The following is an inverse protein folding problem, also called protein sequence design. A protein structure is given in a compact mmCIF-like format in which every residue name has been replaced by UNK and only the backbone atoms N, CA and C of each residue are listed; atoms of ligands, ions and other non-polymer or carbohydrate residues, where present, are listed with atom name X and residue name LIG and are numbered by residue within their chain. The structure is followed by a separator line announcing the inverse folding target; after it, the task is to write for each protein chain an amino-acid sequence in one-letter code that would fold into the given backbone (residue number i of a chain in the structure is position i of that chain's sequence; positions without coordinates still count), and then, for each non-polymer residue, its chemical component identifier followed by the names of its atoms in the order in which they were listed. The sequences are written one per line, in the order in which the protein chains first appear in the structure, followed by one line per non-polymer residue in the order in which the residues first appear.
data_IF_582522582532
#
_entry.id   IF_582522582532
#
_cell.length_a   1.000
_cell.length_b   1.000
_cell.length_c   1.000
_cell.angle_alpha   90.00
_cell.angle_beta   90.00
_cell.angle_gamma   90.00
#
_symmetry.space_group_name_H-M   'P 1'
#
loop_
_entity.id
_entity.type
_entity.pdbx_description
1 polymer ?
#
# COMPACT_ATOMS: atom_id res chain seq x y z
N UNK A 1 24.41 2.78 18.86
CA UNK A 1 23.72 3.33 20.00
C UNK A 1 22.77 4.61 19.26
N UNK A 2 21.82 4.66 18.20
CA UNK A 2 20.57 5.23 17.96
C UNK A 2 19.21 4.67 17.11
N UNK A 3 18.65 3.95 18.08
CA UNK A 3 17.46 3.24 17.23
C UNK A 3 16.50 4.08 17.29
N UNK A 4 16.43 4.70 17.82
CA UNK A 4 15.04 5.55 18.20
C UNK A 4 15.53 7.55 18.46
N UNK A 5 14.69 7.78 17.68
CA UNK A 5 14.83 9.48 17.74
C UNK A 5 14.78 10.05 19.07
N UNK A 6 15.34 10.90 19.47
CA UNK A 6 15.73 11.54 20.81
C UNK A 6 14.37 12.03 21.59
N UNK A 7 13.35 13.00 20.09
CA UNK A 7 12.54 13.19 21.32
C UNK A 7 11.27 11.98 21.29
N UNK A 8 11.19 10.88 20.95
CA UNK A 8 10.73 9.85 21.28
C UNK A 8 11.45 9.43 22.30
N UNK A 9 12.69 8.96 22.96
CA UNK A 9 12.86 8.83 23.83
C UNK A 9 12.74 9.44 25.19
N UNK A 10 12.54 11.03 24.92
CA UNK A 10 12.04 11.72 25.64
C UNK A 10 10.84 11.64 26.01
N UNK A 11 9.92 11.15 25.02
CA UNK A 11 8.42 11.21 25.29
C UNK A 11 8.40 9.92 26.44
N UNK A 12 8.81 8.82 26.07
CA UNK A 12 8.98 7.27 26.83
C UNK A 12 9.89 7.49 28.19
N UNK A 13 10.47 8.15 28.29
CA UNK A 13 11.26 8.73 29.84
C UNK A 13 10.20 9.19 30.22
N UNK A 14 9.52 10.22 29.93
CA UNK A 14 8.62 11.68 30.80
C UNK A 14 7.53 10.30 31.09
N UNK A 15 7.06 9.24 30.09
CA UNK A 15 5.92 8.43 30.57
C UNK A 15 6.12 7.55 31.63
N UNK A 16 7.25 6.80 31.89
CA UNK A 16 7.48 6.53 32.98
C UNK A 16 7.85 6.83 34.16
N UNK A 17 7.76 8.24 34.02
CA UNK A 17 7.91 9.08 35.60
C UNK A 17 6.81 9.72 36.00
N UNK A 18 5.99 9.43 34.90
CA UNK A 18 4.55 10.66 35.30
C UNK A 18 3.16 10.05 34.71
N UNK A 19 3.51 8.98 34.42
CA UNK A 19 2.29 7.76 33.71
C UNK A 19 1.36 8.45 32.73
N UNK A 20 1.98 9.57 32.19
CA UNK A 20 1.12 10.70 30.91
C UNK A 20 2.03 10.76 29.81
N UNK A 21 1.70 10.90 28.61
CA UNK A 21 2.16 10.98 27.10
C UNK A 21 1.04 11.90 26.24
N UNK A 22 1.95 12.81 25.11
CA UNK A 22 1.13 13.46 24.09
C UNK A 22 1.13 12.65 23.37
N UNK A 23 0.27 11.75 22.19
CA UNK A 23 0.68 11.39 21.09
C UNK A 23 0.03 12.38 20.09
N UNK A 24 0.92 12.32 18.81
CA UNK A 24 0.46 12.81 17.56
C UNK A 24 0.74 11.94 16.57
N UNK A 25 0.08 11.82 15.17
CA UNK A 25 0.41 11.03 14.11
C UNK A 25 2.01 11.13 13.90
N UNK A 26 2.58 12.03 13.97
CA UNK A 26 4.28 11.63 13.61
C UNK A 26 4.91 11.48 14.69
N UNK A 27 4.81 11.13 16.13
CA UNK A 27 5.11 10.55 17.00
C UNK A 27 4.71 9.36 17.25
N UNK A 28 3.28 8.49 17.65
CA UNK A 28 2.54 7.29 17.58
C UNK A 28 3.42 6.24 17.49
N UNK A 29 3.81 6.15 16.15
CA UNK A 29 4.75 5.39 15.51
C UNK A 29 5.96 4.84 16.53
N UNK A 30 6.55 5.71 16.33
CA UNK A 30 8.15 5.49 17.20
C UNK A 30 7.67 5.60 18.88
N UNK A 31 6.77 5.91 19.15
CA UNK A 31 6.31 5.87 20.79
C UNK A 31 5.90 4.43 20.93
N UNK A 32 4.98 3.75 19.89
CA UNK A 32 4.65 2.53 19.71
C UNK A 32 5.82 1.35 19.70
N UNK A 33 6.99 1.81 19.06
CA UNK A 33 8.21 0.61 18.57
C UNK A 33 8.97 0.57 20.07
N UNK A 34 9.10 2.05 20.26
CA UNK A 34 9.98 2.16 21.58
C UNK A 34 9.13 1.49 22.75
N UNK A 35 7.65 1.56 23.34
CA UNK A 35 7.04 0.71 24.12
C UNK A 35 7.26 -0.41 24.19
N UNK A 36 6.80 -0.91 22.82
CA UNK A 36 7.30 -2.40 22.24
C UNK A 36 8.24 -3.34 23.10
N UNK A 37 9.64 -2.39 22.43
CA UNK A 37 10.73 -2.95 22.70
C UNK A 37 11.52 -2.75 23.97
N UNK A 38 10.68 -1.96 25.14
CA UNK A 38 11.07 -1.61 26.50
C UNK A 38 9.86 -2.73 27.25
N UNK A 39 9.10 -3.53 26.33
CA UNK A 39 8.29 -3.90 26.97
C UNK A 39 6.98 -3.54 28.16
N UNK A 40 6.70 -2.04 27.65
CA UNK A 40 6.00 -1.35 28.46
C UNK A 40 4.43 -1.97 27.65
N UNK A 41 3.67 -2.18 28.95
CA UNK A 41 2.65 -3.38 28.74
C UNK A 41 1.20 -2.33 28.42
N UNK A 42 1.44 -1.14 28.51
CA UNK A 42 -0.24 -0.18 28.59
C UNK A 42 0.14 0.25 27.28
N UNK A 43 1.06 1.18 27.37
CA UNK A 43 1.62 2.36 26.27
C UNK A 43 1.12 2.06 24.71
N UNK A 44 1.54 0.68 24.42
CA UNK A 44 1.10 -0.01 23.25
C UNK A 44 -0.53 0.11 23.01
N UNK A 45 -1.11 -0.21 23.80
CA UNK A 45 -2.54 -0.14 23.66
C UNK A 45 -3.22 1.62 23.68
N UNK A 46 -2.43 2.46 24.18
CA UNK A 46 -2.21 3.39 24.07
C UNK A 46 -2.92 4.48 22.78
N UNK A 47 -1.27 3.73 22.75
CA UNK A 47 -0.84 3.97 20.66
C UNK A 47 -2.06 3.54 19.95
N UNK A 48 -2.21 2.31 19.79
CA UNK A 48 -3.24 2.27 19.25
C UNK A 48 -4.65 2.39 19.24
N UNK A 49 -5.12 2.52 20.61
CA UNK A 49 -6.45 3.43 20.11
C UNK A 49 -6.28 4.66 19.91
N UNK A 50 -5.36 5.66 19.75
CA UNK A 50 -4.96 6.99 19.30
C UNK A 50 -4.28 6.41 17.82
N UNK A 51 -3.91 5.39 17.44
CA UNK A 51 -3.72 5.27 15.87
C UNK A 51 -5.48 5.08 15.14
N UNK A 52 -6.34 4.39 15.85
CA UNK A 52 -7.72 4.29 15.28
C UNK A 52 -8.26 5.28 15.23
N UNK A 53 -8.25 6.37 16.09
CA UNK A 53 -8.80 7.80 15.85
C UNK A 53 -8.35 8.61 15.10
N UNK A 54 -6.78 8.03 14.54
CA UNK A 54 -6.23 9.32 13.69
C UNK A 54 -5.93 8.74 12.42
N UNK A 55 -6.36 7.81 11.64
CA UNK A 55 -6.42 7.45 10.34
C UNK A 55 -6.79 8.38 9.51
N UNK A 56 -5.91 8.77 8.83
CA UNK A 56 -6.13 9.87 7.48
C UNK A 56 -5.00 9.30 6.09
N UNK A 57 -5.50 9.68 5.11
CA UNK A 57 -4.57 10.12 3.59
C UNK A 57 -3.18 9.66 3.64
N UNK A 58 -2.71 10.35 5.13
CA UNK A 58 -1.41 10.36 5.05
C UNK A 58 -0.56 9.52 6.46
N UNK A 59 -1.27 9.25 7.17
CA UNK A 59 -0.88 8.33 8.18
C UNK A 59 -1.74 6.62 7.76
N UNK A 60 -2.57 6.31 7.18
CA UNK A 60 -3.16 5.26 6.49
C UNK A 60 -1.77 3.79 5.99
N UNK A 61 -0.87 4.40 5.52
CA UNK A 61 0.36 3.52 4.85
C UNK A 61 1.20 3.71 6.11
N UNK A 62 1.90 4.03 6.84
CA UNK A 62 2.82 4.24 7.69
C UNK A 62 1.84 3.23 8.83
N UNK A 63 0.86 3.50 9.15
CA UNK A 63 -0.09 2.88 10.49
C UNK A 63 -0.44 1.33 10.15
N UNK A 64 -0.62 1.15 8.40
CA UNK A 64 -0.63 -0.14 8.06
C UNK A 64 1.05 -1.12 7.64
N UNK A 65 2.03 -0.20 7.80
CA UNK A 65 3.25 -1.39 7.67
C UNK A 65 3.71 -1.52 9.15
N UNK A 66 3.23 -0.51 10.24
CA UNK A 66 3.18 -1.15 11.77
C UNK A 66 2.40 -1.95 12.15
N UNK A 67 1.23 -1.98 11.95
CA UNK A 67 0.05 -3.27 11.78
C UNK A 67 0.33 -4.12 11.20
N UNK A 68 0.97 -4.13 10.56
CA UNK A 68 1.28 -5.71 9.86
C UNK A 68 2.80 -5.94 10.29
N UNK A 69 4.16 -4.96 10.75
CA UNK A 69 4.72 -5.79 11.02
C UNK A 69 4.79 -5.95 12.76
N UNK A 70 3.88 -5.38 13.50
CA UNK A 70 3.71 -5.73 15.04
C UNK A 70 2.43 -6.67 15.05
N UNK A 71 1.79 -7.08 13.80
CA UNK A 71 0.25 -8.14 14.05
C UNK A 71 -0.81 -7.85 14.81
N UNK A 72 -0.70 -6.11 14.58
CA UNK A 72 -2.09 -5.28 15.50
C UNK A 72 -3.39 -5.70 14.71
N UNK A 73 -3.84 -6.42 15.19
CA UNK A 73 -5.06 -6.93 14.74
C UNK A 73 -6.10 -5.81 14.46
N UNK A 74 -7.10 -5.28 15.56
CA UNK A 74 -7.67 -4.37 15.51
C UNK A 74 -7.37 -2.75 14.28
N UNK A 75 -6.09 -3.13 14.20
CA UNK A 75 -5.42 -1.62 13.39
C UNK A 75 -5.50 -1.93 11.78
N UNK A 76 -4.97 -3.62 11.83
CA UNK A 76 -5.64 -3.95 10.46
C UNK A 76 -6.66 -4.24 9.71
N UNK A 77 -7.59 -4.46 10.39
CA UNK A 77 -9.16 -5.06 10.29
C UNK A 77 -9.18 -3.47 9.24
N UNK A 78 -9.58 -2.39 10.41
CA UNK A 78 -10.25 -1.25 10.31
C UNK A 78 -8.82 -0.19 9.15
N UNK A 79 -7.41 -0.40 8.95
CA UNK A 79 -7.32 0.08 7.69
C UNK A 79 -7.05 -0.46 6.38
N UNK A 80 -7.52 -2.11 6.78
CA UNK A 80 -7.56 -2.77 5.19
C UNK A 80 -9.04 -1.90 4.84
N UNK A 81 -9.96 -2.09 5.64
CA UNK A 81 -11.24 -1.22 5.00
C UNK A 81 -11.07 0.46 4.79
N UNK A 82 -10.33 1.13 5.26
CA UNK A 82 -10.32 2.86 4.92
C UNK A 82 -9.13 2.62 3.90
N UNK A 83 -8.18 2.10 3.30
CA UNK A 83 -7.36 1.85 2.12
C UNK A 83 -7.67 1.25 1.21
N UNK A 84 -8.91 0.43 1.09
CA UNK A 84 -9.63 -0.16 0.33
C UNK A 84 -10.72 1.12 -0.11
N UNK A 85 -11.29 1.60 0.51
CA UNK A 85 -12.62 2.83 0.51
C UNK A 85 -11.85 4.19 0.04
N UNK A 86 -10.78 3.92 -0.02
CA UNK A 86 -10.22 5.22 -0.53
C UNK A 86 -9.08 5.37 -1.67
N UNK A 87 -8.96 3.63 -2.47
CA UNK A 87 -7.89 3.74 -2.75
C UNK A 87 -7.37 4.20 -3.85
N UNK A 88 -8.28 5.14 -4.53
CA UNK A 88 -7.80 6.29 -5.31
C UNK A 88 -7.15 7.31 -5.20
N UNK A 89 -7.20 7.45 -3.73
CA UNK A 89 -6.68 8.65 -3.36
C UNK A 89 -5.13 8.04 -2.67
N UNK A 90 -5.22 7.29 -1.96
CA UNK A 90 -4.22 6.37 -1.41
C UNK A 90 -3.04 6.08 -2.16
N UNK A 91 -3.31 5.57 -3.59
CA UNK A 91 -2.53 5.85 -4.66
C UNK A 91 -1.37 6.44 -4.87
N UNK A 92 -2.02 7.98 -4.51
CA UNK A 92 -1.14 8.87 -5.13
C UNK A 92 -0.39 9.27 -4.05
N UNK A 93 0.05 9.11 -2.74
CA UNK A 93 0.31 9.30 -1.48
C UNK A 93 2.04 9.12 -1.76
N UNK A 94 2.32 9.86 -1.59
CA UNK A 94 4.07 9.63 -1.53
C UNK A 94 4.47 8.21 -0.42
N UNK A 95 3.63 7.89 0.56
CA UNK A 95 4.26 6.53 1.57
C UNK A 95 3.36 5.26 0.60
N UNK A 96 2.12 5.47 0.04
CA UNK A 96 1.83 4.12 -1.31
C UNK A 96 3.08 4.43 -2.39
N UNK A 97 3.56 5.66 -3.01
CA UNK A 97 4.55 5.37 -3.87
C UNK A 97 5.89 5.15 -4.13
N UNK A 98 5.93 5.00 -2.37
CA UNK A 98 7.36 4.51 -1.80
C UNK A 98 7.66 2.93 -1.25
N UNK A 99 6.31 2.49 -0.95
CA UNK A 99 6.54 1.20 -0.99
C UNK A 99 7.13 0.28 -1.46
N UNK A 100 7.41 -0.63 -0.96
CA UNK A 100 8.71 -1.91 -1.55
C UNK A 100 7.26 -3.08 -2.33
N UNK A 101 8.28 -3.72 -3.90
CA UNK A 101 7.22 -4.29 -4.16
C UNK A 101 6.01 -5.45 -3.65
N UNK A 102 6.65 -5.82 -2.55
CA UNK A 102 6.23 -7.02 -1.88
C UNK A 102 5.04 -6.51 -1.34
N UNK A 103 5.44 -5.37 0.28
CA UNK A 103 4.24 -4.54 0.72
C UNK A 103 2.69 -4.27 -0.75
N UNK A 104 3.63 -3.38 -1.63
CA UNK A 104 2.49 -3.58 -2.55
C UNK A 104 1.83 -4.69 -3.35
N UNK A 105 2.32 -5.25 -3.30
CA UNK A 105 1.43 -7.14 -3.93
C UNK A 105 0.59 -7.41 -2.65
N UNK A 106 0.85 -7.11 -1.35
CA UNK A 106 0.00 -7.67 -0.39
C UNK A 106 -1.39 -6.44 -0.18
N UNK A 107 -1.00 -5.20 0.23
CA UNK A 107 -2.06 -4.33 0.02
C UNK A 107 -3.12 -4.44 -1.35
N UNK A 108 -2.18 -4.58 -2.39
CA UNK A 108 -3.77 -4.50 -2.67
C UNK A 108 -4.43 -5.88 -3.22
N UNK A 109 -3.83 -7.10 -2.84
CA UNK A 109 -4.47 -7.99 -2.31
C UNK A 109 -5.17 -8.30 -1.37
N UNK A 110 -5.54 -7.70 -0.33
CA UNK A 110 -6.36 -7.71 0.52
C UNK A 110 -7.30 -6.25 0.33
N UNK A 111 -7.26 -5.45 -0.51
CA UNK A 111 -8.02 -4.55 -1.25
C UNK A 111 -9.06 -5.03 -2.30
N UNK A 112 -8.27 -5.71 -3.31
CA UNK A 112 -9.10 -6.54 -4.24
C UNK A 112 -9.70 -7.56 -3.35
N UNK A 113 -9.66 -8.21 -2.45
CA UNK A 113 -10.80 -9.22 -1.97
C UNK A 113 -11.65 -8.41 -0.65
N UNK A 114 -11.20 -7.42 -0.57
CA UNK A 114 -12.53 -6.42 0.28
C UNK A 114 -13.66 -6.44 -0.84
N UNK A 115 -13.35 -6.21 -2.01
CA UNK A 115 -14.37 -5.39 -3.32
C UNK A 115 -15.16 -6.81 -4.00
N UNK A 116 -15.55 -7.85 -3.14
CA UNK A 116 -16.04 -8.78 -4.00
C UNK A 116 -17.42 -8.69 -4.82
N UNK A 117 -18.18 -7.22 -3.88
CA UNK A 117 -19.07 -6.67 -5.25
C UNK A 117 -19.20 -5.67 -5.80
N UNK A 118 -18.23 -4.78 -5.64
CA UNK A 118 -17.40 -3.61 -6.18
C UNK A 118 -17.41 -3.88 -8.11
N UNK A 119 -17.71 -3.04 -9.08
CA UNK A 119 -17.57 -3.34 -10.20
C UNK A 119 -16.50 -2.25 -10.27
N UNK A 120 -15.30 -2.68 -11.09
CA UNK A 120 -14.52 -2.27 -12.03
C UNK A 120 -13.19 -2.56 -10.72
N UNK A 121 -13.45 -3.41 -9.55
CA UNK A 121 -12.18 -3.49 -8.80
C UNK A 121 -10.97 -3.69 -9.28
N UNK A 122 -10.62 -4.51 -10.61
CA UNK A 122 -9.53 -4.83 -10.79
C UNK A 122 -8.96 -4.44 -11.82
N UNK A 123 -9.89 -2.79 -12.43
CA UNK A 123 -9.34 -1.52 -13.16
C UNK A 123 -8.91 -1.12 -11.91
N UNK A 124 -9.11 -0.54 -10.74
CA UNK A 124 -8.63 0.04 -10.09
C UNK A 124 -7.33 -0.28 -9.31
N UNK A 125 -7.10 -2.02 -9.27
CA UNK A 125 -5.73 -2.28 -8.97
C UNK A 125 -4.98 -2.50 -10.20
N UNK A 126 -5.43 -2.21 -11.01
CA UNK A 126 -4.12 -1.81 -12.32
C UNK A 126 -3.82 -0.38 -12.53
N UNK A 127 -4.75 0.32 -12.18
CA UNK A 127 -4.48 1.86 -12.05
C UNK A 127 -3.17 1.90 -10.81
N UNK A 128 -3.59 1.38 -9.59
CA UNK A 128 -2.61 1.46 -8.32
C UNK A 128 -1.21 0.89 -9.01
N UNK A 129 -1.05 -0.10 -9.70
CA UNK A 129 -0.30 -1.08 -10.04
C UNK A 129 0.94 -0.22 -11.00
N UNK A 130 -0.22 0.32 -11.85
CA UNK A 130 0.54 1.64 -12.76
C UNK A 130 1.19 2.69 -12.42
N UNK A 131 0.41 3.23 -11.33
CA UNK A 131 0.84 4.61 -10.66
C UNK A 131 2.32 4.23 -9.85
N UNK A 132 2.30 3.26 -9.03
CA UNK A 132 3.24 2.64 -8.48
C UNK A 132 4.62 2.29 -9.22
N UNK A 133 4.35 2.10 -10.94
CA UNK A 133 5.39 1.52 -11.26
C UNK A 133 5.61 2.87 -12.11
N UNK A 134 4.97 3.37 -12.13
CA UNK A 134 5.27 4.92 -13.34
C UNK A 134 5.79 5.56 -12.49
N UNK A 135 6.05 5.93 -11.01
CA UNK A 135 7.07 6.85 -10.15
C UNK A 135 8.60 6.40 -9.83
N UNK A 136 8.75 5.16 -10.55
CA UNK A 136 10.22 4.77 -10.81
C UNK A 136 10.18 3.63 -12.07
N UNK A 137 10.18 4.08 -12.96
CA UNK A 137 9.75 3.40 -14.36
C UNK A 137 11.17 2.12 -14.31
N UNK A 138 12.37 2.85 -14.33
CA UNK A 138 13.20 1.98 -14.60
C UNK A 138 13.59 1.18 -13.80
N UNK A 139 13.55 1.26 -12.43
CA UNK A 139 13.60 0.29 -11.40
C UNK A 139 12.25 -0.77 -11.47
N UNK A 140 11.01 -0.33 -11.42
CA UNK A 140 10.09 -1.26 -11.54
C UNK A 140 9.49 -2.13 -12.10
N UNK A 141 10.09 -1.37 -13.54
CA UNK A 141 9.30 -2.07 -15.11
C UNK A 141 9.50 -3.80 -14.86
N UNK A 142 10.22 -4.28 -14.19
CA UNK A 142 10.43 -5.59 -14.17
C UNK A 142 9.42 -5.94 -13.62
N UNK A 143 9.08 -5.55 -12.45
CA UNK A 143 7.77 -6.27 -11.78
C UNK A 143 6.03 -6.25 -12.31
N UNK A 144 6.32 -5.47 -13.84
CA UNK A 144 4.83 -5.60 -14.47
C UNK A 144 4.08 -6.80 -15.07
N UNK A 145 4.68 -7.83 -15.23
CA UNK A 145 4.18 -9.29 -15.30
C UNK A 145 4.00 -9.82 -14.01
N UNK A 146 4.46 -10.04 -13.28
CA UNK A 146 4.27 -10.34 -11.66
C UNK A 146 3.01 -9.35 -10.76
N UNK A 147 3.05 -8.39 -11.11
CA UNK A 147 2.06 -6.92 -10.70
C UNK A 147 0.72 -7.56 -10.88
N UNK A 148 0.87 -7.90 -12.56
CA UNK A 148 -0.56 -8.43 -13.32
C UNK A 148 -0.92 -9.61 -13.26
N UNK A 149 -0.57 -10.10 -12.45
CA UNK A 149 -1.36 -11.51 -11.57
C UNK A 149 -2.28 -11.41 -10.58
N UNK A 150 -2.77 -9.94 -10.49
CA UNK A 150 -3.26 -8.96 -8.98
C UNK A 150 -4.55 -8.96 -9.72
N UNK A 151 -4.44 -9.16 -11.29
CA UNK A 151 -5.98 -8.82 -11.99
C UNK A 151 -6.11 -9.91 -12.34
N UNK A 152 -7.88 -9.56 -12.09
CA UNK A 152 -8.78 -10.92 -13.03
C UNK A 152 -8.95 -10.41 -15.27
N UNK A 153 -8.56 -10.56 -15.82
CA UNK A 153 -8.78 -10.10 -17.02
C UNK A 153 -10.31 -10.06 -17.39
N UNK A 154 -10.76 -11.04 -17.06
CA UNK A 154 -12.53 -11.81 -17.32
C UNK A 154 -12.89 -10.36 -16.52
N UNK A 155 -12.99 -9.79 -15.62
CA UNK A 155 -13.55 -8.44 -14.75
C UNK A 155 -12.96 -7.24 -15.19
N UNK A 156 -12.24 -6.99 -16.54
CA UNK A 156 -12.12 -6.25 -17.42
C UNK A 156 -13.04 -5.68 -18.21
N UNK A 157 -13.69 -4.36 -17.87
CA UNK A 157 -14.11 -3.93 -19.08
C UNK A 157 -13.63 -3.11 -20.59
N UNK A 158 -14.45 -3.76 -21.70
CA UNK A 158 -14.09 -3.86 -22.91
C UNK A 158 -13.12 -1.98 -23.31
N UNK A 159 -14.12 -1.10 -22.88
CA UNK A 159 -13.86 -0.02 -22.67
C UNK A 159 -12.67 0.53 -21.79
N UNK A 160 -12.46 -0.19 -21.04
CA UNK A 160 -11.10 0.05 -20.02
C UNK A 160 -9.73 -0.15 -20.79
N UNK A 161 -10.35 -1.45 -20.90
CA UNK A 161 -8.85 -2.32 -22.02
C UNK A 161 -8.57 -1.40 -22.74
N UNK A 162 -9.45 -0.66 -23.99
CA UNK A 162 -9.42 0.06 -25.03
C UNK A 162 -8.84 1.61 -24.94
N UNK A 163 -9.33 2.14 -23.93
CA UNK A 163 -9.45 3.32 -23.41
C UNK A 163 -7.95 3.44 -22.57
N UNK A 164 -7.72 2.86 -21.75
CA UNK A 164 -6.48 3.06 -20.87
C UNK A 164 -5.51 1.61 -20.70
N UNK A 165 -5.49 0.76 -21.03
CA UNK A 165 -4.59 -0.53 -21.12
C UNK A 165 -4.09 -0.25 -22.04
N UNK A 166 -4.64 -0.19 -23.26
CA UNK A 166 -4.11 -0.04 -25.09
C UNK A 166 -3.19 1.19 -25.00
N UNK A 167 -3.79 2.16 -24.70
CA UNK A 167 -3.14 3.41 -24.63
C UNK A 167 -1.56 3.39 -23.56
N UNK A 168 -1.94 2.65 -22.80
CA UNK A 168 -0.53 2.92 -21.47
C UNK A 168 1.03 1.88 -22.55
N UNK A 169 1.79 2.97 -22.51
CA UNK A 169 2.70 2.43 -23.44
C UNK A 169 3.93 1.27 -23.00
N UNK A 170 3.48 1.15 -21.24
CA UNK A 170 4.50 0.42 -20.41
C UNK A 170 3.78 -0.95 -20.50
N UNK A 171 2.44 -0.89 -21.41
CA UNK A 171 1.71 -2.27 -21.70
C UNK A 171 2.04 -2.46 -22.89
N UNK A 172 2.31 -1.92 -23.56
CA UNK A 172 2.19 -2.15 -25.60
C UNK A 172 3.71 -2.00 -25.83
N UNK A 173 4.88 -1.48 -24.68
CA UNK A 173 5.90 -2.01 -24.93
C UNK A 173 6.85 -2.79 -24.45
N UNK A 174 6.34 -2.94 -23.23
CA UNK A 174 6.94 -4.37 -22.19
C UNK A 174 6.98 -5.55 -22.79
N UNK A 175 7.78 -6.64 -22.84
CA UNK A 175 7.28 -7.69 -23.19
C UNK A 175 6.24 -8.54 -22.19
N UNK A 176 6.40 -8.94 -20.96
CA UNK A 176 5.84 -9.05 -19.92
C UNK A 176 4.50 -9.02 -20.05
N UNK A 177 4.35 -7.45 -20.37
CA UNK A 177 2.95 -6.79 -20.67
C UNK A 177 2.81 -7.22 -21.92
N UNK A 178 3.25 -7.05 -22.99
CA UNK A 178 2.67 -7.59 -24.04
C UNK A 178 2.10 -9.37 -24.17
N UNK A 179 2.57 -10.34 -23.41
CA UNK A 179 2.33 -11.72 -23.79
C UNK A 179 1.14 -11.42 -22.56
N UNK A 180 0.89 -10.83 -21.10
CA UNK A 180 -0.35 -10.49 -20.70
C UNK A 180 -1.34 -10.20 -21.35
N UNK A 181 -1.21 -9.30 -22.39
CA UNK A 181 -2.50 -9.12 -23.28
C UNK A 181 -2.85 -10.02 -24.25
N UNK A 182 -1.40 -10.74 -25.13
CA UNK A 182 -1.99 -11.71 -25.64
C UNK A 182 -2.45 -12.89 -25.20
N UNK A 183 -2.20 -13.22 -24.27
CA UNK A 183 -2.89 -14.62 -23.69
C UNK A 183 -4.12 -14.31 -23.03
N UNK A 184 -4.68 -13.11 -22.46
CA UNK A 184 -5.73 -12.86 -21.89
C UNK A 184 -6.96 -11.82 -23.00
N UNK A 185 -6.55 -11.34 -24.01
CA UNK A 185 -6.99 -10.73 -24.77
C UNK A 185 -7.03 -10.92 -26.04
N UNK A 186 -6.08 -11.82 -26.94
CA UNK A 186 -5.62 -11.89 -27.93
C UNK A 186 -5.21 -10.82 -28.73
N UNK A 187 -4.42 -9.57 -28.18
CA UNK A 187 -3.96 -8.50 -28.66
C UNK A 187 -2.57 -9.18 -29.22
N UNK A 188 -2.16 -8.68 -30.55
CA UNK A 188 -1.18 -8.54 -31.31
C UNK A 188 -0.48 -7.35 -31.70
N UNK A 189 0.77 -7.32 -31.08
CA UNK A 189 1.75 -6.55 -31.55
C UNK A 189 2.44 -6.71 -32.52
N UNK A 190 2.70 -5.66 -33.46
CA UNK A 190 3.58 -6.11 -34.85
C UNK A 190 4.84 -5.90 -34.19
N UNK A 191 5.57 -7.23 -34.30
CA UNK A 191 7.07 -6.98 -34.07
C UNK A 191 7.51 -6.41 -35.17
N UNK A 192 7.73 -4.75 -34.87
CA UNK A 192 9.28 -3.55 -35.43
C UNK A 192 10.41 -4.53 -35.96
N UNK A 193 10.17 -5.17 -37.27
CA UNK A 193 11.55 -5.64 -37.19
C UNK A 193 12.55 -4.34 -37.35
N UNK A 194 13.32 -4.58 -36.35
CA UNK A 194 14.58 -3.89 -36.21
C UNK A 194 15.91 -4.55 -37.63
#
# INVERSE_FOLDING_TARGET
MNQFDPVIVEMVSKYSNTGRIELCTNTVTGVFQMAVFLKLPELPTLCVGFMLGSVNLTSCIPFWKLAEFYNVQPLRIYLRTFISNSLNDVMKTTDFLELEVEHVKRLLSDVRLKYSEAPQRYEMVYLAVMHWIRYKVIERRWYIGRLLRLIRPEEISAQFLNEVILDNKLMTENDAAKKWLWNNFNVRFNRRRN
#
